data_IF_519251895227
#
_entry.id   IF_519251895227
#
_cell.length_a   1.000
_cell.length_b   1.000
_cell.length_c   1.000
_cell.angle_alpha   90.00
_cell.angle_beta   90.00
_cell.angle_gamma   90.00
#
_symmetry.space_group_name_H-M   'P 1'
#
loop_
_entity.id
_entity.type
_entity.pdbx_description
1 polymer ?
#
# COMPACT_ATOMS: atom_id res chain seq x y z
N UNK A 1 5.55 -41.41 14.64
CA UNK A 1 6.22 -40.30 15.32
C UNK A 1 5.45 -38.59 15.63
N UNK A 2 5.37 -39.22 17.14
CA UNK A 2 4.75 -37.43 17.60
C UNK A 2 5.59 -36.24 17.88
N UNK A 3 5.64 -35.52 17.24
CA UNK A 3 6.43 -34.25 17.21
C UNK A 3 5.81 -33.16 18.21
N UNK A 4 6.25 -32.87 19.66
CA UNK A 4 5.96 -32.33 20.67
C UNK A 4 6.59 -31.15 20.42
N UNK A 5 5.51 -30.05 20.45
CA UNK A 5 5.90 -28.71 20.04
C UNK A 5 6.19 -28.20 21.83
N UNK A 6 6.87 -28.05 22.28
CA UNK A 6 7.04 -27.22 24.03
C UNK A 6 6.97 -25.57 23.67
N UNK A 7 6.04 -25.34 23.88
CA UNK A 7 5.85 -23.33 24.05
C UNK A 7 6.03 -23.20 25.69
N UNK A 8 7.70 -22.52 25.80
CA UNK A 8 7.93 -21.88 26.86
C UNK A 8 7.68 -20.60 27.26
N UNK A 9 6.53 -20.11 28.22
CA UNK A 9 6.30 -18.95 28.16
C UNK A 9 6.73 -18.65 29.11
N UNK A 10 7.88 -17.58 28.85
CA UNK A 10 8.74 -16.87 29.90
C UNK A 10 7.93 -15.57 30.48
N UNK A 11 7.75 -15.46 31.21
CA UNK A 11 7.13 -14.52 32.61
C UNK A 11 8.46 -13.68 32.77
N UNK A 12 8.71 -12.46 32.32
CA UNK A 12 9.62 -11.72 32.52
C UNK A 12 8.86 -10.38 33.74
N UNK A 13 9.40 -10.56 35.50
CA UNK A 13 8.81 -9.95 36.43
C UNK A 13 10.00 -8.94 36.50
N UNK A 14 9.79 -8.10 36.01
CA UNK A 14 10.37 -6.48 36.66
C UNK A 14 10.48 -6.29 38.14
N UNK A 15 11.16 -6.39 38.66
CA UNK A 15 11.40 -5.78 39.94
C UNK A 15 11.57 -4.18 39.68
N UNK A 16 10.94 -3.41 40.26
CA UNK A 16 10.79 -2.22 40.30
C UNK A 16 11.46 -1.65 41.66
N UNK A 17 12.84 -1.61 41.66
CA UNK A 17 13.56 -0.91 42.64
C UNK A 17 13.27 0.74 42.62
N UNK A 18 12.53 1.13 43.64
CA UNK A 18 12.76 2.31 44.06
C UNK A 18 14.11 3.28 44.07
N UNK A 19 14.52 3.96 42.95
CA UNK A 19 15.38 5.44 43.78
C UNK A 19 15.11 6.23 44.48
N UNK A 20 15.30 6.78 45.16
CA UNK A 20 14.87 8.10 45.86
C UNK A 20 15.23 9.50 45.44
N UNK A 21 14.32 10.09 45.31
CA UNK A 21 14.10 11.29 44.82
C UNK A 21 15.38 12.62 45.28
N UNK A 22 16.55 13.03 44.52
CA UNK A 22 17.01 14.21 44.86
C UNK A 22 16.46 15.13 43.74
N UNK A 23 15.77 15.93 44.51
CA UNK A 23 15.58 17.32 43.90
C UNK A 23 16.26 18.20 43.34
N UNK A 24 16.51 18.34 41.77
CA UNK A 24 17.38 19.20 41.03
C UNK A 24 16.28 19.89 40.29
N UNK A 25 15.91 21.20 40.80
CA UNK A 25 15.09 22.18 40.06
C UNK A 25 16.29 23.15 39.63
N UNK A 26 16.42 22.61 38.03
CA UNK A 26 17.16 23.07 37.20
C UNK A 26 15.99 23.31 36.74
N UNK A 27 16.03 24.95 35.81
CA UNK A 27 15.41 25.48 35.33
C UNK A 27 14.64 24.90 34.06
N UNK A 28 13.05 24.50 33.86
CA UNK A 28 12.38 24.15 33.17
C UNK A 28 12.81 24.24 31.36
N UNK A 29 13.05 22.78 30.87
CA UNK A 29 14.01 23.16 29.60
C UNK A 29 12.88 22.89 28.56
N UNK A 30 12.70 23.85 27.97
CA UNK A 30 11.33 23.78 26.94
C UNK A 30 11.42 22.48 25.78
N UNK A 31 10.23 21.59 26.01
CA UNK A 31 10.64 20.64 25.47
C UNK A 31 10.81 20.68 23.49
N UNK A 32 12.01 19.78 23.56
CA UNK A 32 12.30 19.65 21.41
C UNK A 32 11.57 20.08 20.97
N UNK A 33 11.55 21.67 20.58
CA UNK A 33 10.74 21.83 19.12
C UNK A 33 10.89 20.43 18.42
N UNK A 34 9.28 19.96 17.91
CA UNK A 34 9.30 19.12 17.34
C UNK A 34 9.36 19.39 15.64
N UNK A 35 10.44 18.86 15.12
CA UNK A 35 10.98 19.62 13.60
C UNK A 35 9.43 18.95 12.86
N UNK A 36 8.87 20.04 12.25
CA UNK A 36 8.23 19.59 11.37
C UNK A 36 8.38 19.39 10.54
N UNK A 37 9.26 18.16 9.45
CA UNK A 37 9.39 17.66 8.52
C UNK A 37 8.64 18.11 7.43
N UNK A 38 8.99 19.43 6.72
CA UNK A 38 8.19 19.91 5.35
C UNK A 38 8.32 18.58 4.38
N UNK A 39 6.95 18.04 4.16
CA UNK A 39 7.98 17.06 3.00
C UNK A 39 8.44 17.71 1.75
N UNK A 40 9.12 17.09 1.19
CA UNK A 40 9.68 17.53 -0.02
C UNK A 40 8.66 17.64 -1.21
N UNK A 41 8.73 18.38 -2.05
CA UNK A 41 7.60 18.38 -3.02
C UNK A 41 7.16 17.11 -3.54
N UNK A 42 8.26 16.87 -3.79
CA UNK A 42 7.89 15.10 -4.32
C UNK A 42 7.12 14.24 -3.22
N UNK A 43 7.53 13.91 -2.64
CA UNK A 43 6.82 13.87 -0.64
C UNK A 43 5.44 13.81 -0.75
N UNK A 44 4.94 14.99 -0.73
CA UNK A 44 4.22 15.90 -0.80
C UNK A 44 3.16 15.59 -2.13
N UNK A 45 3.56 15.44 -2.96
CA UNK A 45 3.02 14.97 -4.55
C UNK A 45 2.74 13.32 -4.16
N UNK A 46 3.32 12.40 -3.93
CA UNK A 46 3.35 10.86 -3.33
C UNK A 46 2.28 10.78 -2.71
N UNK A 47 2.13 11.29 -1.25
CA UNK A 47 0.98 11.72 -0.12
C UNK A 47 0.27 11.96 -0.78
N UNK A 48 0.05 12.84 -1.44
CA UNK A 48 -1.38 13.01 -2.07
C UNK A 48 -1.98 12.27 -3.12
N UNK A 49 -1.04 11.58 -4.28
CA UNK A 49 -1.69 10.36 -4.77
C UNK A 49 -2.02 9.39 -3.98
N UNK A 50 -1.47 8.87 -2.72
CA UNK A 50 -1.58 7.85 -2.63
C UNK A 50 -2.95 7.97 -1.60
N UNK A 51 -3.49 9.39 -1.27
CA UNK A 51 -4.50 9.91 -0.12
C UNK A 51 -6.09 9.52 -1.12
N UNK A 52 -5.55 10.21 -2.61
CA UNK A 52 -6.67 9.78 -3.64
C UNK A 52 -6.90 8.46 -3.92
N UNK A 53 -6.09 7.35 -4.02
CA UNK A 53 -6.17 6.34 -4.16
C UNK A 53 -6.61 5.51 -3.06
N UNK A 54 -6.58 6.04 -2.01
CA UNK A 54 -7.26 5.40 -0.87
C UNK A 54 -8.43 5.74 -0.57
N UNK A 55 -8.98 7.11 -1.02
CA UNK A 55 -10.50 7.53 -0.74
C UNK A 55 -11.02 6.85 -2.25
N UNK A 56 -10.72 6.84 -3.06
CA UNK A 56 -11.46 5.69 -4.35
C UNK A 56 -11.28 4.42 -3.81
N UNK A 57 -10.85 3.92 -3.05
CA UNK A 57 -10.57 2.23 -3.09
C UNK A 57 -11.87 2.01 -1.88
N UNK A 58 -12.06 2.82 -1.26
CA UNK A 58 -12.63 3.01 0.30
C UNK A 58 -14.56 2.92 -0.23
N UNK A 59 -14.24 4.07 -1.24
CA UNK A 59 -15.82 4.60 -1.51
C UNK A 59 -16.14 3.45 -2.52
N UNK A 60 -14.91 2.63 -3.12
CA UNK A 60 -15.53 1.69 -4.38
C UNK A 60 -15.39 0.19 -3.45
N UNK A 61 -15.38 -0.01 -2.14
CA UNK A 61 -15.49 -1.34 -1.72
C UNK A 61 -16.80 -0.79 -0.31
N UNK A 62 -17.65 0.39 -0.64
CA UNK A 62 -18.52 0.44 -0.27
C UNK A 62 -19.74 -0.33 -0.85
N UNK A 63 -19.99 -1.18 -1.00
CA UNK A 63 -20.73 -1.68 -2.15
C UNK A 63 -22.15 -1.79 -1.15
N UNK A 64 -23.64 -2.27 -2.37
CA UNK A 64 -24.63 -2.47 -1.87
C UNK A 64 -24.94 -4.13 -1.93
N UNK A 65 -25.07 -5.15 -1.03
CA UNK A 65 -25.37 -6.34 -1.05
C UNK A 65 -25.82 -6.58 -2.40
N UNK A 66 -25.47 -7.60 -3.01
CA UNK A 66 -26.74 -8.17 -4.09
C UNK A 66 -27.37 -9.62 -3.57
N UNK A 67 -26.63 -10.07 -2.85
CA UNK A 67 -27.28 -11.22 -2.22
C UNK A 67 -26.69 -12.35 -2.48
N UNK A 68 -25.61 -12.34 -3.30
CA UNK A 68 -24.55 -13.32 -3.47
C UNK A 68 -22.89 -12.86 -2.95
N UNK A 69 -22.51 -13.72 -2.06
CA UNK A 69 -21.32 -13.86 -1.47
C UNK A 69 -20.13 -13.33 -2.26
N UNK A 70 -20.08 -14.10 -3.22
CA UNK A 70 -19.03 -14.31 -4.15
C UNK A 70 -18.97 -13.36 -5.00
N UNK A 71 -19.78 -12.63 -5.60
CA UNK A 71 -19.77 -11.15 -6.46
C UNK A 71 -19.96 -9.97 -5.22
N UNK A 72 -20.34 -9.94 -3.96
CA UNK A 72 -19.95 -9.26 -3.44
C UNK A 72 -18.49 -8.92 -2.99
N UNK A 73 -18.07 -9.88 -2.74
CA UNK A 73 -16.50 -10.41 -2.95
C UNK A 73 -15.60 -9.43 -3.84
N UNK A 74 -16.02 -10.35 -4.88
CA UNK A 74 -15.20 -9.76 -6.07
C UNK A 74 -15.44 -8.29 -5.91
N UNK A 75 -16.67 -8.04 -6.22
CA UNK A 75 -16.79 -6.32 -6.02
C UNK A 75 -15.89 -5.35 -5.25
N UNK A 76 -15.75 -6.04 -4.02
CA UNK A 76 -14.80 -5.00 -2.75
C UNK A 76 -13.45 -5.45 -3.35
N UNK A 77 -12.76 -6.78 -3.33
CA UNK A 77 -11.71 -7.06 -3.83
C UNK A 77 -10.73 -6.14 -5.16
N UNK A 78 -11.98 -6.30 -6.18
CA UNK A 78 -11.63 -5.49 -7.49
C UNK A 78 -11.67 -4.11 -6.99
N UNK A 79 -12.13 -3.21 -6.36
CA UNK A 79 -12.20 -1.67 -5.38
C UNK A 79 -10.54 -2.01 -4.89
N UNK A 80 -10.51 -2.68 -3.94
CA UNK A 80 -9.32 -3.12 -3.25
C UNK A 80 -7.66 -2.76 -3.75
N UNK A 81 -7.70 -3.95 -4.86
CA UNK A 81 -6.65 -4.34 -5.94
C UNK A 81 -6.86 -2.65 -6.48
N UNK A 82 -7.20 -2.21 -7.45
CA UNK A 82 -7.31 -1.07 -8.09
C UNK A 82 -6.43 -0.16 -7.13
N UNK A 83 -7.00 0.06 -5.65
CA UNK A 83 -6.42 1.31 -4.72
C UNK A 83 -4.60 0.78 -4.93
N UNK A 84 -4.41 -0.83 -4.62
CA UNK A 84 -2.84 -1.22 -4.43
C UNK A 84 -2.49 -0.82 -5.66
N UNK A 85 -2.70 -0.69 -6.97
CA UNK A 85 -1.96 -0.91 -8.12
C UNK A 85 -2.28 0.92 -8.66
N UNK A 86 -3.09 2.01 -7.74
CA UNK A 86 -2.56 3.10 -7.39
C UNK A 86 -1.68 3.82 -6.79
N UNK A 87 -1.32 3.16 -5.82
CA UNK A 87 -0.45 3.20 -4.67
C UNK A 87 0.90 3.12 -5.41
N UNK A 88 0.87 1.90 -5.76
CA UNK A 88 2.50 1.34 -6.85
C UNK A 88 2.48 1.99 -7.57
N UNK A 89 1.64 2.68 -8.21
CA UNK A 89 1.84 3.55 -9.86
C UNK A 89 2.40 4.78 -8.94
N UNK A 90 2.13 5.36 -7.82
CA UNK A 90 2.58 6.30 -7.23
C UNK A 90 4.25 6.53 -6.41
N UNK A 91 3.95 5.64 -6.15
CA UNK A 91 5.88 5.00 -5.77
C UNK A 91 6.31 4.84 -7.28
N UNK A 92 6.15 4.23 -8.75
CA UNK A 92 6.67 4.34 -9.71
C UNK A 92 7.04 5.92 -10.08
N UNK A 93 6.50 6.41 -9.16
CA UNK A 93 6.54 7.98 -10.28
C UNK A 93 7.49 8.65 -9.44
N UNK A 94 7.09 8.25 -7.96
CA UNK A 94 8.20 9.67 -6.68
C UNK A 94 9.14 9.21 -6.59
N UNK A 95 8.90 7.49 -6.14
CA UNK A 95 10.30 6.49 -5.60
C UNK A 95 11.14 6.23 -6.52
N UNK A 96 12.54 6.05 -5.50
CA UNK A 96 13.83 6.15 -6.03
C UNK A 96 14.60 5.08 -6.16
N UNK A 97 14.35 4.11 -4.80
CA UNK A 97 14.57 3.12 -4.41
C UNK A 97 14.53 1.99 -5.57
N UNK A 98 15.14 1.32 -6.29
CA UNK A 98 15.22 0.33 -7.22
C UNK A 98 14.20 -0.88 -6.87
N UNK A 99 14.94 -1.44 -5.81
CA UNK A 99 13.82 -2.86 -5.06
C UNK A 99 12.68 -2.32 -4.94
N UNK A 100 12.44 -1.39 -4.52
CA UNK A 100 11.35 -1.00 -4.06
C UNK A 100 9.84 0.04 -5.48
N UNK A 101 10.68 0.01 -5.99
CA UNK A 101 10.39 -0.02 -7.60
C UNK A 101 9.67 -1.10 -8.24
N UNK A 102 11.11 -2.44 -7.91
CA UNK A 102 10.69 -3.64 -9.00
C UNK A 102 9.51 -3.91 -8.10
N UNK A 103 9.39 -3.65 -6.76
CA UNK A 103 8.24 -4.02 -6.07
C UNK A 103 6.75 -4.05 -6.73
N UNK A 104 6.95 -2.14 -6.72
CA UNK A 104 5.57 -1.86 -7.07
C UNK A 104 5.37 -2.73 -8.77
N UNK A 105 6.29 -1.99 -9.37
CA UNK A 105 5.80 -2.88 -10.73
C UNK A 105 5.62 -4.38 -10.54
N UNK A 106 5.86 -5.29 -9.61
CA UNK A 106 5.14 -6.68 -9.58
C UNK A 106 3.68 -6.79 -8.92
N UNK A 107 3.71 -5.57 -8.10
CA UNK A 107 2.07 -4.96 -7.39
C UNK A 107 1.55 -4.74 -8.87
N UNK A 108 1.51 -3.69 -9.43
CA UNK A 108 0.79 -3.77 -10.43
C UNK A 108 0.11 -4.57 -12.05
N UNK A 109 1.55 -5.41 -11.56
CA UNK A 109 1.30 -6.71 -12.68
C UNK A 109 0.22 -8.09 -11.79
N UNK A 110 0.67 -8.09 -11.05
CA UNK A 110 0.06 -9.36 -10.45
C UNK A 110 -1.29 -8.92 -9.95
N UNK A 111 -1.81 -7.48 -9.07
CA UNK A 111 -3.00 -7.09 -8.72
C UNK A 111 -4.05 -7.04 -10.00
N UNK A 112 -3.34 -6.70 -11.48
CA UNK A 112 -4.17 -6.66 -12.98
C UNK A 112 -4.71 -8.41 -13.03
N UNK A 113 -3.72 -8.87 -13.04
CA UNK A 113 -4.24 -10.48 -13.04
C UNK A 113 -5.27 -11.53 -12.28
N UNK A 114 -4.93 -10.86 -10.95
CA UNK A 114 -6.08 -11.06 -10.08
C UNK A 114 -7.41 -10.75 -10.32
N UNK A 115 -7.35 -9.54 -10.50
CA UNK A 115 -8.30 -8.52 -10.88
C UNK A 115 -9.45 -9.40 -11.97
N UNK A 116 -8.47 -9.31 -13.48
CA UNK A 116 -8.86 -10.34 -13.91
C UNK A 116 -9.33 -11.63 -14.10
N UNK A 117 -8.69 -12.69 -12.92
CA UNK A 117 -9.54 -13.51 -12.58
C UNK A 117 -10.52 -13.65 -11.91
N UNK A 118 -10.86 -12.55 -10.88
CA UNK A 118 -11.51 -12.50 -10.04
C UNK A 118 -13.17 -12.05 -11.13
N UNK A 119 -13.02 -11.12 -11.78
CA UNK A 119 -13.99 -10.87 -12.91
C UNK A 119 -14.56 -11.89 -13.53
N UNK A 120 -13.34 -12.77 -14.30
CA UNK A 120 -14.04 -14.44 -15.11
C UNK A 120 -14.22 -14.46 -14.39
N UNK A 121 -14.40 -15.35 -12.90
CA UNK A 121 -14.74 -16.30 -11.91
C UNK A 121 -16.48 -15.92 -11.18
N UNK A 122 -16.84 -14.87 -11.55
CA UNK A 122 -18.24 -13.85 -11.85
C UNK A 122 -18.92 -13.89 -13.02
N UNK A 123 -18.46 -13.94 -13.92
CA UNK A 123 -19.08 -13.62 -15.30
C UNK A 123 -18.99 -12.62 -15.65
N UNK A 124 -18.33 -11.49 -14.98
CA UNK A 124 -18.10 -9.80 -15.30
C UNK A 124 -17.39 -9.88 -16.92
N UNK A 125 -17.93 -8.78 -17.66
CA UNK A 125 -16.62 -8.37 -18.55
C UNK A 125 -15.67 -8.13 -18.06
N UNK A 126 -14.15 -8.45 -18.99
CA UNK A 126 -13.08 -8.41 -18.58
C UNK A 126 -12.19 -6.58 -19.22
N UNK A 127 -12.02 -6.17 -18.05
CA UNK A 127 -11.51 -4.73 -18.41
C UNK A 127 -10.15 -5.04 -19.84
N UNK A 128 -10.38 -3.91 -21.26
CA UNK A 128 -9.15 -3.77 -21.71
C UNK A 128 -8.41 -4.12 -21.40
N UNK A 129 -6.96 -4.70 -22.04
CA UNK A 129 -6.15 -4.95 -21.58
C UNK A 129 -5.33 -3.72 -21.86
N UNK A 130 -4.64 -3.58 -20.21
CA UNK A 130 -3.79 -1.71 -20.42
C UNK A 130 -2.64 -2.49 -20.82
N UNK A 131 -1.87 -1.30 -21.85
CA UNK A 131 -0.26 -2.01 -22.11
C UNK A 131 0.49 -2.30 -21.26
N UNK A 132 1.59 -2.81 -21.01
CA UNK A 132 2.60 -3.68 -20.40
C UNK A 132 3.75 -2.04 -20.18
N UNK A 133 3.82 -1.62 -18.67
CA UNK A 133 4.46 -0.43 -18.33
C UNK A 133 5.72 -0.23 -19.59
N UNK A 134 5.74 -1.66 -20.21
CA UNK A 134 7.48 -1.39 -20.91
C UNK A 134 6.89 -1.88 -22.55
N UNK A 135 6.01 -1.63 -22.63
CA UNK A 135 5.45 -0.82 -24.57
C UNK A 135 5.78 0.16 -24.74
N UNK A 136 6.72 0.24 -25.78
CA UNK A 136 6.70 1.90 -26.67
C UNK A 136 5.40 2.20 -26.68
N UNK A 137 5.19 3.10 -26.18
CA UNK A 137 4.14 4.04 -26.56
C UNK A 137 3.82 4.08 -28.48
N UNK A 138 2.93 3.39 -28.76
CA UNK A 138 2.12 3.43 -30.29
C UNK A 138 2.61 4.69 -30.81
N UNK A 139 2.68 5.97 -30.22
CA UNK A 139 3.04 7.48 -31.26
C UNK A 139 4.82 7.42 -31.56
N UNK A 140 5.78 6.45 -31.43
CA UNK A 140 7.06 7.02 -31.79
C UNK A 140 7.24 5.91 -32.91
N UNK A 141 6.39 5.18 -33.39
CA UNK A 141 6.85 4.21 -35.12
C UNK A 141 6.19 5.21 -35.81
N UNK A 142 5.96 6.23 -36.07
CA UNK A 142 5.48 7.20 -37.02
C UNK A 142 6.78 8.29 -37.44
N UNK A 143 7.37 8.58 -36.68
CA UNK A 143 8.79 9.32 -36.86
C UNK A 143 10.07 8.82 -37.21
N UNK A 144 9.75 7.54 -37.72
CA UNK A 144 11.37 6.91 -38.51
C UNK A 144 11.50 6.60 -39.35
N UNK A 145 10.19 7.14 -40.41
CA UNK A 145 9.96 7.20 -41.81
C UNK A 145 9.88 8.19 -42.85
N UNK A 146 10.64 9.07 -42.48
CA UNK A 146 10.98 10.12 -43.23
C UNK A 146 12.48 11.01 -43.36
#
# INVERSE_FOLDING_TARGET
>A
MAVLLVAASGVCIVLLAAEPTHGRTGPAQPPPATSIHTASSEEGAFLDANRSAMTTMMSGMAIRPTGDVDRDFVHMMVAHHQGAIDMAMAVLRYGHDPVIRRLAQEIVVTQQEEIAAMRRAVGEPMPPSLPAPTSPSRGDASRRHS
#
